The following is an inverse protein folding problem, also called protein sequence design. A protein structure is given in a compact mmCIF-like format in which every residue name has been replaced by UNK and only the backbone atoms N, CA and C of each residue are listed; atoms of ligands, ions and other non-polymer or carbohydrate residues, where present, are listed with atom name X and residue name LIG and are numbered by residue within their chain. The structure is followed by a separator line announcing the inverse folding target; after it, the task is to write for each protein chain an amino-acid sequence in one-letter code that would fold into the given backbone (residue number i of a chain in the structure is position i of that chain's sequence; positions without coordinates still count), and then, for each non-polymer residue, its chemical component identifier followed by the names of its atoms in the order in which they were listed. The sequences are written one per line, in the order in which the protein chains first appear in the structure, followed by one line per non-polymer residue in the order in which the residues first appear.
data_IF_598544229612
#
_entry.id   IF_598544229612
#
_cell.length_a   1.000
_cell.length_b   1.000
_cell.length_c   1.000
_cell.angle_alpha   90.00
_cell.angle_beta   90.00
_cell.angle_gamma   90.00
#
_symmetry.space_group_name_H-M   'P 1'
#
loop_
_entity.id
_entity.type
_entity.pdbx_description
1 polymer ?
#
# COMPACT_ATOMS: atom_id res chain seq x y z
N UNK A 1 10.70 4.64 8.56
CA UNK A 1 10.74 6.29 8.84
C UNK A 1 10.52 7.11 10.02
N UNK A 2 9.19 7.39 10.04
CA UNK A 2 8.98 8.49 11.50
C UNK A 2 8.62 7.38 12.06
N UNK A 3 7.93 5.87 12.46
CA UNK A 3 7.63 5.38 13.15
C UNK A 3 6.90 5.53 14.30
N UNK A 4 5.98 6.53 13.24
CA UNK A 4 4.53 7.02 14.56
C UNK A 4 3.12 6.83 13.39
N UNK A 5 3.21 6.67 12.56
CA UNK A 5 2.48 6.37 11.36
C UNK A 5 2.02 7.47 9.98
N UNK A 6 2.30 8.31 10.83
CA UNK A 6 2.41 10.16 10.21
C UNK A 6 3.27 10.07 8.54
N UNK A 7 4.22 9.23 8.40
CA UNK A 7 4.73 9.10 6.42
C UNK A 7 4.13 8.06 5.42
N UNK A 8 3.54 7.19 5.81
CA UNK A 8 3.06 6.31 5.22
C UNK A 8 4.14 5.16 4.15
N UNK A 9 5.74 5.64 4.30
CA UNK A 9 6.05 4.79 3.77
C UNK A 9 6.56 3.46 4.27
N UNK A 10 6.10 3.09 5.25
CA UNK A 10 5.65 1.91 6.02
C UNK A 10 4.21 0.79 5.70
N UNK A 11 3.82 1.53 4.70
CA UNK A 11 2.17 0.88 4.75
C UNK A 11 2.77 -0.54 3.80
N UNK A 12 1.61 -1.66 3.93
CA UNK A 12 1.87 -2.54 3.59
C UNK A 12 0.30 -2.92 3.29
N UNK A 13 -0.22 -4.02 2.38
CA UNK A 13 -1.08 -4.42 2.09
C UNK A 13 -2.09 -5.89 3.19
N UNK A 14 -3.25 -5.55 4.13
CA UNK A 14 -3.28 -6.64 5.05
C UNK A 14 -4.69 -7.40 4.52
N UNK A 15 -5.05 -8.63 4.25
CA UNK A 15 -6.16 -9.18 4.23
C UNK A 15 -5.92 -10.28 5.09
N UNK A 16 -7.68 -9.71 5.96
CA UNK A 16 -8.10 -10.78 6.90
C UNK A 16 -9.80 -10.89 6.72
N UNK A 17 -10.11 -12.10 7.42
CA UNK A 17 -11.57 -12.33 7.37
C UNK A 17 -12.31 -11.37 8.17
N UNK A 18 -12.99 -10.71 7.70
CA UNK A 18 -14.17 -9.79 8.17
C UNK A 18 -15.05 -10.86 9.05
N UNK A 19 -15.20 -10.82 10.71
CA UNK A 19 -15.89 -11.31 11.91
C UNK A 19 -16.91 -11.21 11.24
N UNK A 20 -17.80 -10.38 11.67
CA UNK A 20 -19.47 -9.58 11.59
C UNK A 20 -20.16 -10.40 9.53
N UNK A 21 -19.47 -9.49 8.70
CA UNK A 21 -19.38 -10.25 7.26
C UNK A 21 -19.18 -11.77 7.09
N UNK A 22 -18.10 -12.17 7.30
CA UNK A 22 -17.21 -13.17 6.88
C UNK A 22 -16.94 -13.17 5.47
N UNK A 23 -16.43 -12.15 5.13
CA UNK A 23 -15.51 -12.03 3.69
C UNK A 23 -14.06 -11.54 3.93
N UNK A 24 -13.81 -11.80 2.96
CA UNK A 24 -12.27 -11.21 2.93
C UNK A 24 -11.99 -9.55 2.68
N UNK A 25 -11.64 -8.72 3.66
CA UNK A 25 -11.53 -7.22 3.20
C UNK A 25 -9.49 -7.00 3.28
N UNK A 26 -9.35 -6.12 2.24
CA UNK A 26 -8.24 -6.04 2.22
C UNK A 26 -7.84 -4.37 2.66
N UNK A 27 -6.93 -4.40 3.42
CA UNK A 27 -6.47 -3.06 4.20
C UNK A 27 -5.47 -2.46 4.02
N UNK A 28 -4.87 -1.32 3.99
CA UNK A 28 -4.02 -0.31 3.32
C UNK A 28 -3.11 -0.34 5.11
N UNK A 29 -1.88 -0.65 5.61
CA UNK A 29 -1.83 -0.73 7.17
C UNK A 29 -0.24 0.06 7.21
N UNK A 30 0.08 1.14 8.20
CA UNK A 30 1.08 1.00 8.70
C UNK A 30 1.82 0.27 9.37
N UNK A 31 2.63 -0.55 8.92
CA UNK A 31 3.43 -1.72 9.75
C UNK A 31 4.33 -1.58 10.87
N UNK A 32 4.96 0.26 11.02
CA UNK A 32 5.66 0.31 12.38
C UNK A 32 4.62 0.53 13.53
N UNK A 33 3.05 0.64 13.43
CA UNK A 33 2.34 0.82 14.25
C UNK A 33 1.87 -1.31 14.54
N UNK A 34 1.96 -2.00 13.64
CA UNK A 34 1.12 -3.00 13.17
C UNK A 34 1.69 -4.23 14.57
N UNK A 35 1.15 -4.49 15.65
CA UNK A 35 1.75 -5.06 16.25
C UNK A 35 1.88 -6.64 15.71
N UNK A 36 3.25 -7.48 15.83
CA UNK A 36 2.90 -8.96 15.08
C UNK A 36 1.69 -10.23 15.96
N UNK A 37 1.00 -9.79 17.03
CA UNK A 37 0.62 -10.76 17.69
C UNK A 37 -0.91 -10.66 17.32
N UNK A 38 -1.52 -9.00 16.98
CA UNK A 38 -2.49 -8.72 16.46
C UNK A 38 -2.92 -9.46 15.20
N UNK A 39 -2.16 -9.61 14.34
CA UNK A 39 -2.22 -9.94 12.86
C UNK A 39 -2.31 -11.70 12.89
N UNK A 40 -2.51 -12.32 13.83
CA UNK A 40 -2.66 -13.88 13.67
C UNK A 40 -3.72 -14.25 12.93
N UNK A 41 -3.41 -15.50 11.25
CA UNK A 41 -4.15 -15.20 10.17
C UNK A 41 -4.59 -14.55 9.62
N UNK A 42 -3.85 -13.44 9.59
CA UNK A 42 -4.06 -12.29 8.26
C UNK A 42 -2.64 -12.87 7.23
N UNK A 43 -3.23 -11.91 6.13
CA UNK A 43 -2.15 -12.37 5.05
C UNK A 43 -1.49 -10.85 4.78
N UNK A 44 -0.20 -11.02 4.58
CA UNK A 44 0.11 -9.82 4.51
C UNK A 44 1.11 -9.60 3.20
N UNK A 45 1.28 -8.72 2.25
CA UNK A 45 1.70 -8.31 1.03
C UNK A 45 2.53 -7.51 1.12
N UNK A 46 3.54 -7.08 1.25
CA UNK A 46 4.71 -6.06 0.97
C UNK A 46 5.02 -5.63 -0.74
N UNK A 47 5.53 -4.87 -0.97
CA UNK A 47 5.90 -4.10 -2.57
C UNK A 47 6.59 -4.92 -3.02
N UNK A 48 7.28 -6.60 -2.45
CA UNK A 48 8.06 -7.23 -3.10
C UNK A 48 7.05 -8.42 -3.54
N UNK A 49 6.02 -8.49 -3.23
CA UNK A 49 5.38 -9.56 -3.40
C UNK A 49 3.94 -9.60 -4.15
N UNK A 50 3.43 -8.25 -4.85
CA UNK A 50 3.42 -7.53 -6.27
C UNK A 50 3.88 -7.78 -7.25
N UNK A 51 5.24 -7.73 -7.34
CA UNK A 51 6.05 -7.67 -8.70
C UNK A 51 7.53 -7.16 -8.17
N UNK A 52 8.33 -7.70 -9.19
CA UNK A 52 9.58 -7.31 -8.70
C UNK A 52 10.60 -7.72 -10.01
N UNK A 53 11.48 -7.16 -10.62
CA UNK A 53 12.54 -7.53 -11.78
C UNK A 53 12.67 -8.66 -12.52
N UNK A 54 12.82 -9.73 -11.10
CA UNK A 54 12.95 -11.05 -11.98
C UNK A 54 11.33 -11.80 -12.03
N UNK A 55 10.15 -11.49 -11.76
CA UNK A 55 9.27 -11.41 -11.72
C UNK A 55 7.91 -11.36 -12.84
N UNK A 56 8.80 -9.65 -13.06
CA UNK A 56 7.79 -8.51 -13.79
C UNK A 56 7.35 -7.76 -12.79
N UNK A 57 6.86 -6.57 -13.11
CA UNK A 57 6.29 -5.44 -12.28
C UNK A 57 4.77 -5.43 -12.54
N UNK A 58 4.25 -5.36 -11.44
CA UNK A 58 2.74 -4.31 -11.13
C UNK A 58 2.26 -3.83 -11.71
N UNK A 59 1.28 -3.19 -12.52
CA UNK A 59 0.92 -2.12 -13.35
C UNK A 59 0.77 -1.05 -12.57
N UNK A 60 1.00 -0.56 -11.16
CA UNK A 60 1.22 -0.02 -9.99
C UNK A 60 2.75 0.75 -10.22
N UNK A 61 3.72 -0.53 -9.89
CA UNK A 61 4.64 -0.45 -9.70
C UNK A 61 5.06 0.44 -11.08
N UNK A 62 4.63 0.28 -12.09
CA UNK A 62 5.53 0.32 -13.81
C UNK A 62 4.33 1.74 -14.10
N UNK A 63 3.74 2.09 -13.62
CA UNK A 63 3.12 3.43 -14.08
C UNK A 63 3.79 4.84 -13.12
N UNK A 64 4.03 4.06 -11.17
CA UNK A 64 4.54 5.36 -10.80
C UNK A 64 6.04 5.69 -11.43
N UNK A 65 6.84 4.33 -12.35
CA UNK A 65 8.15 5.25 -12.85
C UNK A 65 7.61 5.54 -13.90
N UNK A 66 7.06 5.02 -14.73
CA UNK A 66 6.67 5.63 -16.21
C UNK A 66 6.30 6.96 -16.35
N UNK A 67 5.80 7.38 -15.03
CA UNK A 67 4.94 9.09 -15.05
C UNK A 67 5.62 10.03 -14.18
N UNK A 68 7.24 9.43 -13.90
CA UNK A 68 7.93 9.91 -13.13
C UNK A 68 7.98 10.61 -11.65
N UNK A 69 7.07 9.42 -11.10
CA UNK A 69 6.39 9.63 -9.68
C UNK A 69 7.35 8.89 -8.30
N UNK A 70 8.45 9.10 -8.88
CA UNK A 70 9.93 8.73 -8.05
C UNK A 70 10.99 9.77 -8.81
N UNK A 71 12.07 9.53 -7.60
CA UNK A 71 12.97 10.43 -7.41
C UNK A 71 13.74 10.03 -6.29
N UNK A 72 13.91 9.91 -5.00
CA UNK A 72 14.90 8.92 -4.23
C UNK A 72 14.42 7.99 -3.94
N UNK A 73 12.98 7.33 -4.51
CA UNK A 73 12.56 6.09 -4.40
C UNK A 73 12.32 5.81 -2.71
N UNK A 74 12.08 6.17 -2.23
CA UNK A 74 12.25 5.99 -0.46
C UNK A 74 10.65 5.66 -0.02
N UNK A 75 10.12 6.73 -0.63
CA UNK A 75 8.57 6.68 -0.45
C UNK A 75 7.69 5.80 -1.16
N UNK A 76 8.30 5.39 -2.41
CA UNK A 76 7.48 5.00 -3.40
C UNK A 76 6.95 3.22 -2.76
N UNK A 77 7.74 2.60 -2.53
CA UNK A 77 7.11 1.17 -1.41
C UNK A 77 5.72 1.57 -0.82
N UNK A 78 5.61 2.92 0.02
CA UNK A 78 4.43 3.02 0.52
C UNK A 78 3.38 3.05 -0.80
N UNK A 79 3.33 4.20 -1.28
CA UNK A 79 2.56 4.68 -2.31
C UNK A 79 2.16 4.00 -3.32
N UNK A 80 3.11 3.06 -3.46
CA UNK A 80 2.65 1.39 -4.36
C UNK A 80 1.72 0.58 -3.75
N UNK A 81 1.72 0.28 -2.63
CA UNK A 81 1.09 -0.71 -1.52
C UNK A 81 -0.52 0.26 -0.82
N UNK A 82 -0.17 1.30 -0.73
CA UNK A 82 -1.62 2.35 -0.77
C UNK A 82 -2.20 2.50 -1.93
N UNK A 83 -2.34 2.31 -2.95
CA UNK A 83 -2.54 1.92 -4.37
C UNK A 83 -3.41 1.13 -4.37
N UNK A 84 -2.02 -0.26 -4.40
CA UNK A 84 -2.64 -1.50 -4.70
C UNK A 84 -3.32 -1.99 -3.59
N UNK A 85 -3.40 -1.80 -2.61
CA UNK A 85 -4.84 -2.00 -1.91
C UNK A 85 -5.85 -1.14 -2.04
N UNK A 86 -6.19 -0.20 -2.52
CA UNK A 86 -7.10 1.10 -3.63
C UNK A 86 -7.88 0.16 -3.89
N UNK A 87 -6.96 -0.06 -5.15
CA UNK A 87 -7.07 -1.34 -6.38
C UNK A 87 -8.20 -2.36 -5.89
N UNK A 88 -7.82 -2.99 -4.83
CA UNK A 88 -8.55 -4.46 -4.27
C UNK A 88 -9.46 -4.10 -3.89
N UNK A 89 -9.83 -2.86 -3.63
CA UNK A 89 -11.70 -2.54 -2.67
C UNK A 89 -12.00 -1.81 -4.16
N UNK A 90 -11.71 -1.02 -4.33
CA UNK A 90 -12.31 -0.03 -5.64
C UNK A 90 -11.84 -0.68 -6.96
N UNK A 91 -11.84 -1.19 -8.08
CA UNK A 91 -10.87 -1.70 -8.97
C UNK A 91 -10.90 -0.13 -9.79
N UNK A 92 -12.05 0.85 -9.94
CA UNK A 92 -12.14 1.96 -10.81
C UNK A 92 -12.28 2.74 -9.86
N UNK A 93 -11.50 3.55 -8.67
CA UNK A 93 -11.81 4.87 -8.34
C UNK A 93 -11.87 6.00 -8.69
N UNK A 94 -12.40 7.12 -8.57
CA UNK A 94 -12.29 8.18 -9.02
C UNK A 94 -10.98 8.87 -8.59
N UNK A 95 -11.11 10.33 -9.06
CA UNK A 95 -9.95 10.95 -8.97
C UNK A 95 -9.58 11.22 -7.26
N UNK A 96 -10.55 11.72 -7.13
CA UNK A 96 -11.17 11.84 -5.64
C UNK A 96 -10.77 10.88 -4.51
N UNK A 97 -11.19 10.00 -4.48
CA UNK A 97 -10.39 8.91 -4.25
C UNK A 97 -9.31 8.34 -3.94
N UNK A 98 -8.94 8.75 -4.88
CA UNK A 98 -7.38 8.62 -5.11
C UNK A 98 -6.60 9.28 -4.70
N UNK A 99 -6.92 10.90 -4.62
CA UNK A 99 -6.17 11.42 -3.76
C UNK A 99 -6.58 11.42 -2.12
N UNK A 100 -7.65 11.06 -1.81
CA UNK A 100 -7.90 11.01 -0.48
C UNK A 100 -7.89 9.78 0.01
N UNK A 101 -7.11 8.59 -0.76
CA UNK A 101 -6.11 7.54 -0.25
C UNK A 101 -4.86 7.58 0.24
N UNK A 102 -4.36 9.20 -0.45
CA UNK A 102 -2.69 9.30 -0.15
C UNK A 102 -2.81 10.22 0.72
N UNK A 103 -3.49 10.78 1.76
CA UNK A 103 -3.30 11.57 2.30
C UNK A 103 -2.45 11.46 3.70
N UNK A 104 -2.37 9.74 4.15
CA UNK A 104 -1.51 9.08 4.89
C UNK A 104 0.09 9.01 4.25
N UNK A 105 0.51 9.63 2.79
CA UNK A 105 1.68 9.25 2.35
C UNK A 105 2.09 10.50 2.19
N UNK A 106 3.56 10.30 2.82
CA UNK A 106 4.54 12.18 2.51
C UNK A 106 5.37 11.68 1.42
N UNK A 107 5.75 12.51 0.62
CA UNK A 107 6.86 12.42 -0.31
C UNK A 107 7.38 14.12 -0.21
N UNK A 108 9.09 14.09 -0.41
CA UNK A 108 9.79 14.87 0.15
C UNK A 108 10.41 15.55 -1.65
N UNK A 109 10.58 15.14 -2.35
CA UNK A 109 11.17 15.11 -3.80
C UNK A 109 9.87 15.53 -4.86
N UNK A 110 8.96 14.67 -5.15
CA UNK A 110 8.12 14.76 -6.10
C UNK A 110 6.77 15.63 -5.18
#
# INVERSE_FOLDING_TARGET
MCGEGGCGCCVVSATKTDLLSNEQVTLAINSCLCPLYSINGWSITTVEGIGSSKKGFHPVQKRIAEYNGTQCGYCTPGMVMSMHSLLQKIPEPTKQIVEDNFDGNICRCT
#
